data_IF_692275345738
#
_entry.id   IF_692275345738
#
_cell.length_a   1.000
_cell.length_b   1.000
_cell.length_c   1.000
_cell.angle_alpha   90.00
_cell.angle_beta   90.00
_cell.angle_gamma   90.00
#
_symmetry.space_group_name_H-M   'P 1'
#
loop_
_entity.id
_entity.type
_entity.pdbx_description
1 polymer ?
#
# COMPACT_ATOMS: atom_id res chain seq x y z
N UNK A 1 12.00 41.28 18.71
CA UNK A 1 12.29 40.33 19.34
C UNK A 1 11.56 39.28 18.35
N UNK A 2 11.94 39.07 16.99
CA UNK A 2 11.48 37.63 16.30
C UNK A 2 11.75 36.28 17.15
N UNK A 3 10.32 36.21 16.94
CA UNK A 3 9.97 34.84 17.11
C UNK A 3 10.53 33.32 16.75
N UNK A 4 11.18 32.80 16.78
CA UNK A 4 11.63 31.63 16.43
C UNK A 4 10.57 30.93 16.26
N UNK A 5 10.07 30.30 15.13
CA UNK A 5 8.78 29.64 14.51
C UNK A 5 10.00 28.53 14.45
N UNK A 6 9.68 27.54 15.16
CA UNK A 6 10.17 26.15 14.64
C UNK A 6 9.45 25.55 13.84
N UNK A 7 10.01 25.66 13.01
CA UNK A 7 9.68 24.89 11.73
C UNK A 7 9.07 23.06 11.99
N UNK A 8 7.55 23.35 12.43
CA UNK A 8 7.02 22.10 12.64
C UNK A 8 6.85 21.06 11.56
N UNK A 9 8.02 20.59 10.97
CA UNK A 9 7.91 19.59 9.75
C UNK A 9 7.25 18.85 9.90
N UNK A 10 6.56 18.08 9.61
CA UNK A 10 5.73 16.18 10.11
C UNK A 10 6.70 15.66 9.48
N UNK A 11 7.65 14.90 10.11
CA UNK A 11 8.29 13.95 9.39
C UNK A 11 7.84 12.39 9.27
N UNK A 12 6.45 12.43 8.83
CA UNK A 12 5.93 11.04 8.13
C UNK A 12 5.75 10.53 6.64
N UNK A 13 5.76 9.82 6.12
CA UNK A 13 5.51 9.16 4.86
C UNK A 13 4.15 8.05 5.34
N UNK A 14 3.32 8.35 4.59
CA UNK A 14 2.11 7.52 4.27
C UNK A 14 2.45 6.48 3.26
N UNK A 15 2.63 5.22 3.40
CA UNK A 15 2.98 4.04 2.29
C UNK A 15 1.62 3.30 1.59
N UNK A 16 0.70 3.43 0.83
CA UNK A 16 -0.63 2.91 0.34
C UNK A 16 0.14 1.63 -0.46
N UNK A 17 -0.60 0.26 0.11
CA UNK A 17 -0.27 -0.68 -0.86
C UNK A 17 -1.56 -1.29 -1.05
N UNK A 18 -1.78 -2.37 -2.08
CA UNK A 18 -2.89 -3.22 -2.77
C UNK A 18 -3.51 -4.43 -1.53
N UNK A 19 -2.43 -4.61 -0.95
CA UNK A 19 -2.40 -5.74 0.33
C UNK A 19 -1.08 -5.63 0.99
N UNK A 20 -1.31 -5.86 2.05
CA UNK A 20 0.19 -5.56 2.88
C UNK A 20 0.54 -7.41 3.33
N UNK A 21 -0.52 -8.21 3.13
CA UNK A 21 -0.34 -9.16 3.52
C UNK A 21 0.47 -10.23 2.10
N UNK A 22 0.15 -9.63 1.40
CA UNK A 22 0.96 -9.90 0.10
C UNK A 22 2.62 -10.13 0.22
N UNK A 23 3.33 -11.58 0.00
CA UNK A 23 4.93 -11.31 -0.10
C UNK A 23 5.63 -10.52 -0.90
N UNK A 24 4.96 -10.02 -2.10
CA UNK A 24 5.70 -9.34 -3.16
C UNK A 24 5.94 -7.89 -2.73
N UNK A 25 4.99 -7.35 -1.51
CA UNK A 25 5.05 -6.08 -1.14
C UNK A 25 6.40 -6.30 0.46
N UNK A 26 6.46 -7.20 0.53
CA UNK A 26 7.30 -7.52 1.92
C UNK A 26 8.22 -6.57 2.07
N UNK A 27 9.59 -6.78 0.84
CA UNK A 27 10.76 -6.37 0.63
C UNK A 27 10.70 -4.69 0.28
N UNK A 28 9.56 -4.42 -0.37
CA UNK A 28 9.37 -3.11 -0.57
C UNK A 28 9.16 -2.21 0.49
N UNK A 29 8.20 -2.61 1.22
CA UNK A 29 7.81 -1.96 2.41
C UNK A 29 8.90 -2.07 3.30
N UNK A 30 9.32 -3.25 3.31
CA UNK A 30 10.92 -2.90 4.22
C UNK A 30 12.03 -2.16 4.01
N UNK A 31 12.23 -1.93 2.61
CA UNK A 31 12.99 -1.46 2.18
C UNK A 31 13.03 0.40 2.07
N UNK A 32 11.32 0.66 2.61
CA UNK A 32 11.19 1.77 2.51
C UNK A 32 11.06 2.05 3.82
N UNK A 33 10.75 1.55 5.04
CA UNK A 33 10.90 1.87 6.16
C UNK A 33 12.44 1.88 6.53
N UNK A 34 13.51 0.69 6.11
CA UNK A 34 14.96 1.44 6.58
C UNK A 34 15.44 2.46 5.89
N UNK A 35 14.90 2.99 4.45
CA UNK A 35 15.25 4.11 4.66
C UNK A 35 14.76 5.63 4.98
N UNK A 36 13.57 5.06 5.24
CA UNK A 36 12.95 6.49 6.03
C UNK A 36 13.36 6.49 7.30
N UNK A 37 13.80 5.89 8.17
CA UNK A 37 14.37 5.33 9.80
C UNK A 37 15.50 6.02 9.97
N UNK A 38 16.72 5.77 8.31
CA UNK A 38 17.87 6.59 7.98
C UNK A 38 18.23 8.10 8.49
N UNK A 39 16.35 8.51 7.60
CA UNK A 39 16.74 9.98 7.21
C UNK A 39 15.41 10.73 8.44
N UNK A 40 15.11 10.08 9.80
CA UNK A 40 14.09 10.50 10.62
C UNK A 40 12.93 10.34 10.52
N UNK A 41 12.30 9.62 9.47
CA UNK A 41 11.15 9.65 8.85
C UNK A 41 10.06 8.80 9.67
N UNK A 42 9.01 8.81 10.20
CA UNK A 42 7.47 7.73 10.77
C UNK A 42 7.13 7.70 9.31
N UNK A 43 7.17 6.12 8.74
CA UNK A 43 6.21 5.32 7.83
C UNK A 43 4.97 4.86 8.75
N UNK A 44 3.53 5.40 8.13
CA UNK A 44 2.37 4.91 8.39
C UNK A 44 2.42 3.79 7.17
N UNK A 45 1.55 2.83 6.97
CA UNK A 45 1.56 1.83 6.22
C UNK A 45 -0.06 1.70 6.34
N UNK A 46 -1.09 1.80 4.61
CA UNK A 46 -1.98 1.93 4.90
C UNK A 46 -2.71 0.51 3.19
N UNK A 47 -3.77 -0.23 4.28
CA UNK A 47 -3.91 -1.58 3.28
C UNK A 47 -5.02 -0.78 2.59
N UNK A 48 -5.04 -1.11 1.20
CA UNK A 48 -5.96 -0.44 0.35
C UNK A 48 -6.20 -1.99 -0.40
N UNK A 49 -6.68 -2.80 -0.04
CA UNK A 49 -7.33 -4.36 -0.45
C UNK A 49 -8.69 -3.98 -0.83
N UNK A 50 -8.95 -2.99 -1.84
CA UNK A 50 -10.35 -3.54 -2.47
C UNK A 50 -10.62 -5.15 -2.61
N UNK A 51 -11.81 -5.01 -1.67
CA UNK A 51 -12.39 -7.07 -1.73
C UNK A 51 -12.84 -6.78 -3.07
N UNK A 52 -12.00 -8.06 -3.32
CA UNK A 52 -11.80 -8.29 -4.80
C UNK A 52 -13.66 -8.67 -4.82
N UNK A 53 -14.17 -8.03 -5.50
CA UNK A 53 -15.63 -8.05 -5.60
C UNK A 53 -15.20 -10.02 -6.61
N UNK A 54 -15.78 -10.62 -6.22
CA UNK A 54 -15.39 -12.26 -6.28
C UNK A 54 -15.32 -12.63 -7.46
N UNK A 55 -14.82 -13.06 -8.29
CA UNK A 55 -14.71 -13.81 -9.56
C UNK A 55 -16.15 -13.97 -10.00
N UNK A 56 -16.77 -12.53 -10.63
CA UNK A 56 -18.29 -13.11 -11.10
C UNK A 56 -17.92 -13.48 -12.26
N UNK A 57 -18.14 -14.68 -12.82
CA UNK A 57 -18.75 -15.41 -13.81
C UNK A 57 -18.01 -14.69 -15.18
N UNK A 58 -16.83 -14.90 -15.23
CA UNK A 58 -16.39 -13.97 -16.69
C UNK A 58 -15.78 -15.67 -18.09
N UNK A 59 -16.09 -16.96 -17.24
CA UNK A 59 -15.05 -17.74 -18.18
C UNK A 59 -16.60 -19.02 -18.53
N UNK A 60 -17.92 -18.56 -18.54
CA UNK A 60 -19.44 -18.96 -19.07
C UNK A 60 -20.01 -18.67 -20.42
N UNK A 61 -18.89 -18.58 -21.35
CA UNK A 61 -19.06 -19.16 -22.70
C UNK A 61 -17.90 -20.39 -23.42
N UNK A 62 -18.35 -21.56 -23.47
CA UNK A 62 -18.39 -22.14 -24.26
C UNK A 62 -18.92 -23.56 -24.55
N UNK A 63 -19.86 -24.25 -25.04
CA UNK A 63 -19.38 -25.69 -25.31
C UNK A 63 -19.72 -26.85 -24.64
N UNK A 64 -20.88 -27.06 -25.04
CA UNK A 64 -21.73 -28.58 -24.96
C UNK A 64 -22.94 -28.79 -24.79
N UNK A 65 -24.09 -28.61 -26.00
CA UNK A 65 -24.97 -29.56 -26.08
C UNK A 65 -25.58 -29.00 -27.59
N UNK A 66 -25.11 -29.65 -28.62
CA UNK A 66 -25.33 -30.03 -29.64
C UNK A 66 -25.90 -31.53 -29.33
N UNK A 67 -27.05 -31.93 -29.23
CA UNK A 67 -27.87 -32.92 -29.72
C UNK A 67 -29.00 -32.91 -29.01
#
# INVERSE_FOLDING_TARGET
MGRNVKRNESRTILVIVPDICDPFFSEIIRGIEVTAANHGYLVLIGDCAHPKSAGKNLYRFDHHQAN
#
